data_IF_584662720797
#
_entry.id   IF_584662720797
#
_cell.length_a   1.000
_cell.length_b   1.000
_cell.length_c   1.000
_cell.angle_alpha   90.00
_cell.angle_beta   90.00
_cell.angle_gamma   90.00
#
_symmetry.space_group_name_H-M   'P 1'
#
loop_
_entity.id
_entity.type
_entity.pdbx_description
1 polymer ?
#
# COMPACT_ATOMS: atom_id res chain seq x y z
N UNK A 1 21.22 29.86 -1.32
CA UNK A 1 21.02 30.71 -0.22
C UNK A 1 20.49 30.03 0.91
N UNK A 2 20.62 30.23 2.01
CA UNK A 2 20.57 29.25 3.24
C UNK A 2 19.12 29.93 3.86
N UNK A 3 18.24 28.82 4.00
CA UNK A 3 16.65 28.95 4.42
C UNK A 3 16.71 29.57 6.09
N UNK A 4 17.38 30.37 5.91
CA UNK A 4 17.26 30.71 7.85
C UNK A 4 15.67 30.95 8.29
N UNK A 5 14.57 30.65 7.17
CA UNK A 5 13.30 30.88 7.38
C UNK A 5 12.65 29.84 7.99
N UNK A 6 12.74 28.72 8.47
CA UNK A 6 12.29 27.13 8.85
C UNK A 6 11.91 27.06 10.07
N UNK A 7 12.81 27.89 10.68
CA UNK A 7 12.53 28.10 12.27
C UNK A 7 10.87 27.95 13.07
N UNK A 8 10.37 29.39 11.92
CA UNK A 8 8.80 29.09 12.72
C UNK A 8 7.83 28.59 12.23
N UNK A 9 8.27 27.39 12.06
CA UNK A 9 7.01 26.22 11.67
C UNK A 9 6.65 25.63 12.81
N UNK A 10 5.55 25.14 13.18
CA UNK A 10 5.01 24.32 14.49
C UNK A 10 5.96 22.74 14.14
N UNK A 11 6.11 22.24 13.64
CA UNK A 11 6.67 20.90 13.36
C UNK A 11 8.17 21.00 12.94
N UNK A 12 9.22 20.70 13.58
CA UNK A 12 10.37 20.79 12.45
C UNK A 12 10.31 19.75 11.28
N UNK A 13 10.85 20.35 10.07
CA UNK A 13 11.20 19.17 9.02
C UNK A 13 12.51 18.25 9.07
N UNK A 14 12.67 16.97 8.68
CA UNK A 14 13.49 16.46 8.78
C UNK A 14 15.25 16.96 8.35
N UNK A 15 15.87 16.31 9.15
CA UNK A 15 17.95 17.20 8.99
C UNK A 15 18.00 16.28 7.88
N UNK A 16 19.02 17.43 7.64
CA UNK A 16 19.97 16.86 6.35
C UNK A 16 20.85 15.81 7.12
N UNK A 17 21.70 15.09 6.17
CA UNK A 17 22.06 13.77 7.09
C UNK A 17 23.74 14.65 7.34
N UNK A 18 24.26 14.56 8.75
CA UNK A 18 25.78 14.88 8.97
C UNK A 18 26.47 13.74 9.12
N UNK A 19 27.96 13.34 8.35
CA UNK A 19 28.43 14.05 7.67
C UNK A 19 27.30 13.92 6.13
N UNK A 20 27.07 15.18 5.55
CA UNK A 20 26.46 15.34 4.18
C UNK A 20 27.74 14.14 3.33
N UNK A 21 27.19 13.54 2.16
CA UNK A 21 28.00 12.19 1.23
C UNK A 21 27.88 12.78 -0.37
N UNK A 22 28.49 13.07 -1.09
CA UNK A 22 29.04 12.94 -2.01
C UNK A 22 27.53 12.31 -2.96
N UNK A 23 27.02 11.24 -2.67
CA UNK A 23 26.15 10.75 -2.83
C UNK A 23 24.61 11.76 -3.01
N UNK A 24 24.35 12.22 -1.68
CA UNK A 24 23.38 12.79 -0.74
C UNK A 24 23.42 14.26 -1.62
N UNK A 25 24.37 14.53 -2.04
CA UNK A 25 24.58 16.29 -3.09
C UNK A 25 23.80 15.69 -4.37
N UNK A 26 24.57 14.65 -5.47
CA UNK A 26 24.24 13.98 -6.38
C UNK A 26 22.44 13.86 -6.27
N UNK A 27 21.92 13.24 -5.68
CA UNK A 27 20.95 13.26 -5.89
C UNK A 27 19.84 14.87 -5.57
N UNK A 28 20.20 15.34 -4.54
CA UNK A 28 19.64 16.94 -4.21
C UNK A 28 19.76 17.33 -5.71
N UNK A 29 21.07 17.28 -6.68
CA UNK A 29 20.77 17.65 -7.78
C UNK A 29 19.98 17.32 -8.77
N UNK A 30 20.19 16.25 -8.73
CA UNK A 30 18.92 15.03 -9.94
C UNK A 30 17.72 15.51 -9.32
N UNK A 31 17.48 15.60 -8.07
CA UNK A 31 15.78 16.36 -8.09
C UNK A 31 15.54 17.60 -8.33
N UNK A 32 16.80 18.55 -8.22
CA UNK A 32 16.43 19.71 -8.73
C UNK A 32 16.41 19.90 -9.68
N UNK A 33 17.24 19.15 -10.87
CA UNK A 33 17.21 18.97 -12.28
C UNK A 33 15.87 18.55 -12.75
N UNK A 34 15.29 17.54 -12.35
CA UNK A 34 13.97 16.83 -12.46
C UNK A 34 12.61 18.20 -12.35
N UNK A 35 12.79 18.58 -10.85
CA UNK A 35 11.61 19.57 -10.98
C UNK A 35 11.97 20.75 -11.83
N UNK A 36 12.97 21.56 -12.74
CA UNK A 36 13.19 22.35 -13.27
C UNK A 36 12.75 21.58 -14.64
N UNK A 37 12.42 20.58 -15.13
CA UNK A 37 12.20 20.23 -16.44
C UNK A 37 11.29 20.13 -17.27
N UNK A 38 11.11 20.07 -18.73
CA UNK A 38 9.58 20.44 -19.11
C UNK A 38 9.15 19.22 -19.94
N UNK A 39 8.67 18.38 -19.54
CA UNK A 39 8.38 16.58 -19.98
C UNK A 39 7.90 17.03 -21.34
N UNK A 40 7.82 16.13 -22.22
CA UNK A 40 7.09 15.97 -23.53
C UNK A 40 5.75 15.23 -22.93
N UNK A 41 5.27 14.40 -22.10
CA UNK A 41 4.39 13.46 -21.21
C UNK A 41 4.19 14.24 -20.10
N UNK A 42 3.19 15.39 -19.38
CA UNK A 42 2.76 15.60 -18.28
C UNK A 42 2.26 15.42 -17.33
N UNK A 43 2.55 13.58 -17.51
CA UNK A 43 2.54 12.96 -16.01
C UNK A 43 3.72 12.69 -15.58
N UNK A 44 4.73 13.37 -16.42
CA UNK A 44 6.03 13.16 -15.59
C UNK A 44 6.63 14.33 -14.84
N UNK A 45 5.34 15.45 -14.90
CA UNK A 45 5.72 16.41 -13.93
C UNK A 45 5.59 16.46 -12.47
N UNK A 46 5.30 14.83 -12.11
CA UNK A 46 5.00 14.59 -10.94
C UNK A 46 6.37 13.92 -10.38
N UNK A 47 7.44 14.35 -9.15
CA UNK A 47 8.20 13.89 -8.68
C UNK A 47 7.46 12.27 -8.25
N UNK A 48 6.56 12.32 -7.78
CA UNK A 48 6.89 11.24 -6.93
C UNK A 48 6.19 10.04 -7.64
N UNK A 49 5.43 10.31 -8.84
CA UNK A 49 5.42 8.92 -10.08
C UNK A 49 6.98 8.65 -10.26
N UNK A 50 7.69 9.59 -10.70
CA UNK A 50 9.25 9.23 -10.99
C UNK A 50 9.96 8.40 -10.03
N UNK A 51 10.19 9.03 -9.08
CA UNK A 51 10.52 8.32 -7.18
C UNK A 51 9.49 7.21 -7.32
N UNK A 52 8.02 6.82 -7.69
CA UNK A 52 8.16 5.73 -7.10
C UNK A 52 8.48 4.34 -8.37
N UNK A 53 8.52 5.04 -9.94
CA UNK A 53 9.55 4.43 -11.06
C UNK A 53 10.70 3.95 -10.47
N UNK A 54 11.38 4.56 -9.90
CA UNK A 54 12.98 4.31 -9.66
C UNK A 54 12.81 3.31 -8.46
N UNK A 55 12.14 3.79 -7.29
CA UNK A 55 12.05 3.09 -6.30
C UNK A 55 10.89 1.45 -5.85
N UNK A 56 10.14 1.37 -6.90
CA UNK A 56 8.98 0.37 -6.59
C UNK A 56 9.49 -0.74 -6.61
N UNK A 57 10.63 -1.41 -7.08
CA UNK A 57 11.14 -2.96 -6.77
C UNK A 57 11.82 -2.82 -5.27
N UNK A 58 12.63 -1.80 -5.12
CA UNK A 58 13.34 -2.48 -4.06
C UNK A 58 12.49 -1.84 -2.93
N UNK A 59 10.74 -0.87 -3.17
CA UNK A 59 10.04 -1.10 -1.80
C UNK A 59 9.22 -1.71 -2.07
N UNK A 60 9.18 -2.92 -2.46
CA UNK A 60 8.46 -4.06 -2.83
C UNK A 60 9.38 -5.69 -2.29
N UNK A 61 10.25 -5.31 -2.39
CA UNK A 61 11.73 -6.16 -1.78
C UNK A 61 11.41 -5.80 -0.45
N UNK A 62 11.49 -4.57 0.19
CA UNK A 62 11.92 -4.50 1.30
C UNK A 62 10.40 -4.99 2.10
N UNK A 63 8.64 -5.04 1.53
CA UNK A 63 7.85 -4.96 1.78
C UNK A 63 8.09 -6.87 1.71
N UNK A 64 8.40 -7.71 1.09
CA UNK A 64 8.18 -9.42 0.68
C UNK A 64 9.21 -9.20 2.19
N UNK A 65 10.65 -8.92 2.12
CA UNK A 65 11.10 -9.20 3.64
C UNK A 65 10.77 -9.14 4.92
N UNK A 66 10.09 -7.57 5.12
CA UNK A 66 9.51 -7.43 6.03
C UNK A 66 8.14 -8.18 6.65
N UNK A 67 7.51 -8.89 5.22
CA UNK A 67 6.75 -9.70 6.44
C UNK A 67 6.42 -10.76 5.67
N UNK A 68 8.33 -11.27 5.76
CA UNK A 68 8.40 -12.48 5.51
C UNK A 68 7.24 -13.58 4.89
N UNK A 69 6.99 -13.09 3.70
CA UNK A 69 6.44 -13.47 2.15
C UNK A 69 7.57 -14.17 1.19
N UNK A 70 7.15 -14.81 0.31
CA UNK A 70 7.74 -15.65 -0.96
C UNK A 70 7.33 -14.96 -2.32
N UNK A 71 6.12 -14.92 -2.23
CA UNK A 71 5.32 -15.06 -4.01
C UNK A 71 4.20 -13.77 -3.77
N UNK A 72 3.49 -13.60 -4.74
CA UNK A 72 1.68 -13.37 -5.11
C UNK A 72 1.15 -14.29 -5.34
N UNK A 73 0.32 -14.74 -5.02
CA UNK A 73 -0.59 -15.64 -5.52
C UNK A 73 -1.30 -15.13 -6.88
N UNK A 74 -1.38 -16.37 -7.98
CA UNK A 74 -2.01 -15.74 -9.05
C UNK A 74 -3.13 -14.96 -9.08
N UNK A 75 -4.18 -15.09 -8.16
CA UNK A 75 -5.56 -14.60 -7.51
C UNK A 75 -5.39 -13.96 -6.36
N UNK A 76 -5.59 -12.85 -5.76
CA UNK A 76 -5.91 -12.29 -4.68
C UNK A 76 -7.36 -12.16 -4.20
N UNK A 77 -7.63 -13.05 -3.05
CA UNK A 77 -8.76 -13.92 -2.56
C UNK A 77 -8.95 -13.23 -0.94
N UNK A 78 -8.74 -12.54 -0.45
CA UNK A 78 -8.85 -12.51 1.14
C UNK A 78 -9.34 -13.54 2.19
N UNK A 79 -10.44 -14.28 1.49
CA UNK A 79 -11.22 -15.40 1.19
C UNK A 79 -10.23 -16.55 2.04
N UNK A 80 -9.38 -16.68 0.91
CA UNK A 80 -8.83 -17.55 1.11
C UNK A 80 -7.11 -17.54 2.25
N UNK A 81 -7.28 -15.74 2.73
CA UNK A 81 -6.07 -15.65 3.89
C UNK A 81 -7.27 -15.77 4.99
N UNK A 82 -8.58 -15.75 5.43
CA UNK A 82 -9.00 -15.99 6.85
C UNK A 82 -9.89 -17.54 6.86
N UNK A 83 -9.55 -18.39 5.78
CA UNK A 83 -10.28 -19.78 5.98
C UNK A 83 -8.72 -20.93 5.71
N UNK A 84 -8.02 -19.70 5.31
CA UNK A 84 -6.88 -21.22 4.68
C UNK A 84 -6.56 -21.70 3.39
N UNK A 85 -7.44 -21.26 2.88
CA UNK A 85 -7.99 -21.95 1.58
C UNK A 85 -6.43 -22.12 0.48
N UNK A 86 -6.20 -23.40 -0.25
CA UNK A 86 -5.48 -22.80 -1.02
C UNK A 86 -5.90 -22.68 -2.06
N UNK A 87 -7.06 -22.42 -2.55
CA UNK A 87 -7.23 -22.10 -3.75
C UNK A 87 -8.61 -21.33 -3.38
N UNK A 88 -8.88 -20.40 -4.72
CA UNK A 88 -10.27 -19.59 -4.34
C UNK A 88 -11.03 -20.85 -4.90
N UNK A 89 -12.26 -21.09 -4.32
CA UNK A 89 -13.42 -21.77 -4.37
C UNK A 89 -13.94 -21.68 -5.47
N UNK A 90 -14.29 -20.32 -5.89
CA UNK A 90 -15.06 -19.86 -7.28
C UNK A 90 -14.16 -19.74 -8.84
N UNK A 91 -15.30 -20.22 -9.37
CA UNK A 91 -14.91 -19.32 -10.79
C UNK A 91 -15.79 -17.78 -10.80
N UNK A 92 -14.67 -16.88 -11.94
CA UNK A 92 -15.03 -15.94 -11.88
C UNK A 92 -16.06 -15.56 -12.79
N UNK A 93 -16.72 -16.74 -13.83
CA UNK A 93 -17.91 -17.06 -14.24
C UNK A 93 -19.30 -17.22 -13.38
N UNK A 94 -18.79 -17.80 -12.10
CA UNK A 94 -20.22 -18.48 -11.51
C UNK A 94 -20.48 -17.96 -9.89
N UNK A 95 -22.03 -17.83 -9.76
CA UNK A 95 -22.41 -17.43 -8.32
C UNK A 95 -21.59 -18.35 -7.39
N UNK A 96 -21.14 -17.56 -5.94
CA UNK A 96 -20.49 -17.91 -5.29
C UNK A 96 -21.59 -18.94 -4.88
N UNK A 97 -21.01 -19.82 -4.12
CA UNK A 97 -21.66 -20.82 -3.36
C UNK A 97 -21.98 -21.46 -2.48
N UNK A 98 -21.04 -20.34 -1.40
CA UNK A 98 -21.27 -20.23 -0.29
C UNK A 98 -21.58 -18.30 0.15
N UNK A 99 -22.12 -17.50 -0.63
CA UNK A 99 -22.25 -16.03 0.02
C UNK A 99 -22.34 -15.65 1.30
N UNK A 100 -22.90 -16.83 2.23
CA UNK A 100 -22.71 -16.36 3.51
C UNK A 100 -21.47 -16.52 4.03
N UNK A 101 -20.47 -16.87 3.70
CA UNK A 101 -19.17 -17.11 3.89
C UNK A 101 -18.13 -15.79 3.72
N UNK A 102 -16.69 -16.20 3.98
CA UNK A 102 -16.14 -14.76 4.02
C UNK A 102 -16.06 -14.41 2.69
N UNK A 103 -15.96 -13.08 2.57
CA UNK A 103 -16.10 -12.43 1.22
C UNK A 103 -14.89 -12.59 0.37
N UNK A 104 -14.54 -12.40 -0.70
CA UNK A 104 -13.60 -12.30 -1.73
C UNK A 104 -13.05 -11.41 -2.12
N UNK A 105 -13.37 -10.47 -1.45
CA UNK A 105 -12.57 -8.78 -1.66
C UNK A 105 -13.01 -8.18 -0.35
N UNK A 106 -12.04 -7.33 0.42
CA UNK A 106 -12.43 -6.55 1.45
C UNK A 106 -12.62 -4.72 0.53
N UNK A 107 -13.82 -4.07 1.75
CA UNK A 107 -13.49 -3.29 1.13
C UNK A 107 -12.54 -1.99 0.61
N UNK A 108 -12.55 -1.56 -0.85
CA UNK A 108 -11.40 -0.61 -1.49
C UNK A 108 -10.34 -1.71 -1.44
N UNK A 109 -10.39 -2.54 -2.28
CA UNK A 109 -9.87 -3.52 -2.77
C UNK A 109 -8.94 -2.91 -3.99
N UNK A 110 -8.63 -1.89 -4.20
CA UNK A 110 -7.81 -1.48 -5.33
C UNK A 110 -6.21 -2.10 -5.32
N UNK A 111 -5.59 -2.47 -6.55
CA UNK A 111 -4.74 -2.72 -7.20
C UNK A 111 -3.92 -4.18 -5.45
N UNK A 112 -5.04 -5.07 -5.27
CA UNK A 112 -5.27 -6.03 -4.34
C UNK A 112 -4.08 -6.95 -4.48
N UNK A 113 -3.51 -7.87 -3.85
CA UNK A 113 -2.53 -9.34 -3.76
C UNK A 113 -2.71 -9.74 -2.65
N UNK A 114 -3.16 -11.15 -2.92
CA UNK A 114 -2.60 -12.12 -1.21
C UNK A 114 -1.18 -12.62 -2.20
N UNK A 115 -0.30 -12.78 -1.13
CA UNK A 115 0.94 -12.88 -1.00
C UNK A 115 0.82 -14.27 -0.54
N UNK A 116 1.59 -14.98 -0.43
CA UNK A 116 1.90 -16.60 0.10
C UNK A 116 3.49 -16.29 1.20
N UNK A 117 3.41 -17.53 1.85
CA UNK A 117 4.87 -18.04 2.76
C UNK A 117 4.58 -19.46 2.55
N UNK A 118 5.79 -19.97 1.98
CA UNK A 118 5.89 -21.39 1.55
C UNK A 118 4.63 -22.08 1.13
N UNK A 119 3.71 -20.96 0.10
CA UNK A 119 2.40 -21.60 -0.66
C UNK A 119 1.41 -21.16 0.12
N UNK A 120 1.46 -21.05 1.72
CA UNK A 120 0.45 -20.26 1.92
C UNK A 120 -0.27 -19.27 2.31
N UNK A 121 -1.47 -19.06 1.96
CA UNK A 121 -1.98 -17.29 2.29
C UNK A 121 -1.21 -17.14 3.40
N UNK A 122 -0.24 -15.66 3.20
CA UNK A 122 -0.45 -15.21 4.67
C UNK A 122 -0.44 -14.20 5.05
N UNK A 123 -0.88 -13.15 3.71
CA UNK A 123 -0.91 -11.51 4.02
C UNK A 123 -1.70 -11.34 2.44
N UNK A 124 -2.67 -10.47 2.90
CA UNK A 124 -3.50 -9.48 2.13
C UNK A 124 -3.03 -8.27 2.27
N UNK A 125 -2.44 -7.34 0.61
CA UNK A 125 -2.23 -6.23 0.38
C UNK A 125 -3.03 -5.29 0.09
N UNK A 126 -2.96 -3.99 -0.19
CA UNK A 126 -4.15 -3.47 -1.20
C UNK A 126 -3.64 -1.89 -1.15
N UNK A 127 -3.62 -1.42 -2.63
CA UNK A 127 -2.97 -0.13 -2.64
C UNK A 127 -3.71 1.05 -2.95
N UNK A 128 -4.39 1.64 -1.80
CA UNK A 128 -5.81 2.33 -2.24
C UNK A 128 -5.65 3.51 -2.21
N UNK A 129 -6.15 4.46 -3.16
CA UNK A 129 -5.80 6.27 -3.02
C UNK A 129 -6.58 6.48 -2.12
N UNK A 130 -6.10 7.36 -1.28
CA UNK A 130 -6.98 8.08 0.18
C UNK A 130 -8.54 8.60 -0.50
N UNK A 131 -8.76 9.41 -1.41
CA UNK A 131 -10.04 9.72 -1.98
C UNK A 131 -10.76 8.18 -2.43
N UNK A 132 -10.36 7.31 -2.40
CA UNK A 132 -11.40 6.39 -2.51
C UNK A 132 -11.56 5.72 -0.95
N UNK A 133 -11.20 5.88 -0.12
CA UNK A 133 -11.17 5.38 1.30
C UNK A 133 -12.36 6.61 2.41
N UNK A 134 -11.67 8.16 1.77
CA UNK A 134 -12.89 9.11 1.63
C UNK A 134 -14.29 9.65 1.53
N UNK A 135 -14.43 8.31 0.28
CA UNK A 135 -15.95 8.22 -0.21
C UNK A 135 -17.21 8.24 0.82
N UNK A 136 -17.68 9.57 1.05
CA UNK A 136 -19.10 9.06 1.62
C UNK A 136 -20.33 8.84 1.45
N UNK A 137 -20.05 8.76 -0.10
CA UNK A 137 -21.05 8.24 -0.91
C UNK A 137 -21.66 6.24 -1.04
N UNK A 138 -21.88 5.85 0.10
CA UNK A 138 -22.01 4.34 -0.18
C UNK A 138 -23.06 4.17 0.57
N UNK A 139 -24.21 3.35 -0.09
CA UNK A 139 -25.78 3.80 -0.36
C UNK A 139 -26.07 3.35 1.46
N UNK A 140 -25.19 2.23 2.04
CA UNK A 140 -25.24 1.77 3.40
C UNK A 140 -24.45 2.56 4.32
N UNK A 141 -24.87 2.49 5.74
CA UNK A 141 -23.73 3.09 6.66
C UNK A 141 -22.82 2.07 7.52
N UNK A 142 -21.42 2.03 8.23
CA UNK A 142 -21.64 3.82 7.59
C UNK A 142 -20.17 4.31 6.62
N UNK A 143 -20.53 5.72 6.17
CA UNK A 143 -20.11 5.71 5.17
C UNK A 143 -18.53 5.96 4.79
N UNK A 144 -17.73 5.36 5.59
CA UNK A 144 -16.07 5.76 5.70
C UNK A 144 -15.74 4.30 5.78
N UNK A 145 -15.00 4.00 4.48
CA UNK A 145 -14.36 3.02 4.34
C UNK A 145 -13.36 2.76 4.84
N UNK A 146 -12.59 3.66 5.67
CA UNK A 146 -11.73 3.44 6.75
C UNK A 146 -12.02 2.80 8.00
N UNK A 147 -13.03 3.01 8.28
CA UNK A 147 -13.83 2.76 9.59
C UNK A 147 -14.48 1.08 9.20
N UNK A 148 -14.99 0.92 7.50
CA UNK A 148 -15.10 -0.83 7.14
C UNK A 148 -13.87 -1.68 7.16
N UNK A 149 -12.42 -0.77 6.79
CA UNK A 149 -11.83 -1.21 6.90
C UNK A 149 -11.45 -2.14 7.96
N UNK A 150 -11.71 -1.11 8.93
CA UNK A 150 -10.75 -2.35 10.11
C UNK A 150 -11.99 -2.73 10.99
N UNK A 151 -13.33 -2.61 10.59
CA UNK A 151 -14.51 -3.47 11.11
C UNK A 151 -14.66 -4.61 10.52
N UNK A 152 -14.22 -4.59 9.07
CA UNK A 152 -13.70 -5.45 8.79
C UNK A 152 -12.74 -6.84 9.04
N UNK A 153 -11.53 -6.00 9.28
CA UNK A 153 -10.37 -6.59 9.86
C UNK A 153 -10.85 -7.41 11.46
N UNK A 154 -11.60 -7.40 12.15
CA UNK A 154 -12.76 -7.04 13.25
C UNK A 154 -13.52 -8.12 12.84
N UNK A 155 -13.89 -8.08 12.09
CA UNK A 155 -14.93 -9.60 12.02
C UNK A 155 -14.58 -10.76 11.90
N UNK A 156 -13.38 -10.48 10.58
CA UNK A 156 -12.98 -11.86 10.09
C UNK A 156 -12.09 -11.93 10.80
N UNK A 157 -11.90 -11.52 12.11
CA UNK A 157 -10.62 -12.28 13.32
C UNK A 157 -9.09 -12.06 12.07
N UNK A 158 -8.91 -11.12 11.96
CA UNK A 158 -7.84 -10.58 11.25
C UNK A 158 -7.03 -9.42 11.78
N UNK A 159 -6.06 -8.64 11.79
CA UNK A 159 -5.40 -7.61 12.16
C UNK A 159 -4.81 -6.80 10.54
N UNK A 160 -4.63 -5.18 10.97
CA UNK A 160 -4.54 -4.34 10.02
C UNK A 160 -3.23 -3.64 10.32
N UNK A 161 -2.33 -3.52 9.26
CA UNK A 161 -1.14 -2.63 9.21
C UNK A 161 -1.85 -1.38 7.93
N UNK A 162 -1.18 -0.21 8.38
CA UNK A 162 -1.25 0.83 7.59
C UNK A 162 -0.07 1.24 7.39
N UNK A 163 0.75 1.44 5.87
CA UNK A 163 2.01 1.47 5.47
C UNK A 163 1.86 3.06 4.77
N UNK A 164 3.24 4.34 5.17
CA UNK A 164 2.85 5.07 4.64
C UNK A 164 3.26 5.10 3.03
N UNK A 165 3.88 3.88 2.67
CA UNK A 165 4.66 3.61 1.68
C UNK A 165 4.12 2.59 0.79
N UNK A 166 3.84 2.93 -0.58
CA UNK A 166 3.05 1.95 -1.47
C UNK A 166 4.05 1.74 -2.68
N UNK A 167 4.32 0.90 -3.35
CA UNK A 167 5.38 0.28 -4.43
C UNK A 167 4.39 0.90 -5.55
N UNK A 168 3.66 0.41 -5.33
CA UNK A 168 2.36 0.49 -6.50
C UNK A 168 1.98 2.14 -7.17
N UNK A 169 2.08 3.25 -5.91
CA UNK A 169 1.48 4.58 -6.65
C UNK A 169 2.46 5.25 -5.45
N UNK A 170 3.67 5.41 -4.97
CA UNK A 170 4.37 6.29 -4.48
C UNK A 170 3.88 7.42 -3.85
N UNK A 171 3.47 8.15 -2.69
CA UNK A 171 3.04 9.47 -2.41
C UNK A 171 1.25 9.37 -2.90
N UNK A 172 0.86 8.47 -3.64
CA UNK A 172 -0.64 8.57 -4.30
C UNK A 172 -1.71 7.58 -3.42
N UNK A 173 -0.84 6.54 -2.92
CA UNK A 173 -1.70 5.49 -2.25
C UNK A 173 -1.29 5.25 -0.84
N UNK A 174 -2.06 4.68 0.12
CA UNK A 174 -1.72 4.17 1.62
C UNK A 174 -1.66 2.44 0.76
N UNK A 175 -0.75 2.01 1.99
CA UNK A 175 -1.02 0.89 2.01
C UNK A 175 -1.35 -0.04 3.31
N UNK A 176 -2.26 -0.87 3.06
CA UNK A 176 -3.24 -1.69 3.81
C UNK A 176 -3.05 -2.96 3.75
N UNK A 177 -2.56 -3.73 4.54
CA UNK A 177 -2.00 -4.76 5.12
C UNK A 177 -2.78 -5.39 6.18
N UNK A 178 -3.51 -6.66 5.41
CA UNK A 178 -4.86 -7.86 6.62
C UNK A 178 -3.72 -8.85 6.47
N UNK A 179 -3.50 -9.24 7.58
CA UNK A 179 -2.85 -10.70 8.14
C UNK A 179 -3.40 -11.42 9.77
N UNK A 180 -3.55 -12.77 9.43
CA UNK A 180 -3.87 -13.16 10.46
C UNK A 180 -2.98 -13.10 12.26
N UNK A 181 -3.58 -13.02 13.56
CA UNK A 181 -2.95 -12.33 14.45
C UNK A 181 -1.81 -13.20 15.02
N UNK A 182 -1.86 -14.31 15.04
CA UNK A 182 -0.46 -14.99 14.81
C UNK A 182 0.39 -15.07 14.08
N UNK A 183 0.55 -14.01 13.13
CA UNK A 183 1.71 -14.32 12.08
C UNK A 183 3.00 -13.38 13.05
N UNK A 184 2.55 -12.58 13.68
CA UNK A 184 3.76 -11.50 14.65
C UNK A 184 3.29 -11.40 15.97
N UNK A 185 3.35 -12.74 16.44
CA UNK A 185 2.95 -12.72 17.77
C UNK A 185 4.30 -13.52 18.72
#
# INVERSE_FOLDING_TARGET
MTDNNRIDWPTPGPNEPIPAWDEYEQMREAVNDYLDHEPDDPTWDDIWRALGAIMGEYQRDAFVEAFGVDEPAETACIRRLITGEDECPHSPLEADSDPSGPPHKPPASDHATLWLDDGEPAVYSMHVYPGNVERLESEEPPHNLWFDVFEFASEWGLEVSILPKSWCNLGSTVHIVFYPPERFR
#
